data_IF_745520363295
#
_entry.id   IF_745520363295
#
_cell.length_a   1.000
_cell.length_b   1.000
_cell.length_c   1.000
_cell.angle_alpha   90.00
_cell.angle_beta   90.00
_cell.angle_gamma   90.00
#
_symmetry.space_group_name_H-M   'P 1'
#
loop_
_entity.id
_entity.type
_entity.pdbx_description
1 polymer ?
#
# COMPACT_ATOMS: atom_id res chain seq x y z
N UNK A 1 40.01 25.81 -18.60
CA UNK A 1 39.70 24.92 -20.03
C UNK A 1 40.07 23.88 -19.51
N UNK A 2 38.91 23.17 -19.46
CA UNK A 2 39.03 21.52 -18.76
C UNK A 2 39.00 20.60 -19.36
N UNK A 3 40.05 20.21 -19.94
CA UNK A 3 40.36 18.90 -21.03
C UNK A 3 39.77 17.76 -20.71
N UNK A 4 38.61 17.84 -21.16
CA UNK A 4 37.76 16.54 -20.89
C UNK A 4 38.54 15.66 -21.69
N UNK A 5 39.58 15.00 -20.56
CA UNK A 5 39.87 13.73 -21.29
C UNK A 5 38.82 12.66 -21.32
N UNK A 6 37.99 12.40 -22.45
CA UNK A 6 36.86 11.14 -22.12
C UNK A 6 37.64 10.34 -22.75
N UNK A 7 37.35 8.89 -22.24
CA UNK A 7 37.67 7.39 -22.34
C UNK A 7 37.67 7.02 -23.74
N UNK A 8 37.98 6.66 -24.42
CA UNK A 8 38.14 6.27 -26.42
C UNK A 8 38.70 4.34 -26.08
N UNK A 9 37.87 4.09 -25.73
CA UNK A 9 38.00 2.41 -25.98
C UNK A 9 38.28 1.86 -26.77
N UNK A 10 37.52 2.40 -27.90
CA UNK A 10 38.64 2.03 -29.36
C UNK A 10 40.24 2.21 -29.66
N UNK A 11 40.66 3.40 -29.45
CA UNK A 11 42.39 3.38 -29.55
C UNK A 11 42.89 2.53 -28.14
N UNK A 12 42.21 2.20 -27.02
CA UNK A 12 42.44 1.50 -25.61
C UNK A 12 42.16 -0.12 -26.15
N UNK A 13 41.55 -0.80 -26.68
CA UNK A 13 41.47 -2.24 -27.59
C UNK A 13 42.34 -2.20 -28.41
N UNK A 14 42.29 -0.92 -29.87
CA UNK A 14 43.54 -1.45 -30.29
C UNK A 14 44.73 -1.18 -30.16
N UNK A 15 45.13 -0.10 -29.47
CA UNK A 15 46.81 -0.73 -28.63
C UNK A 15 47.06 -1.65 -28.00
N UNK A 16 45.84 -2.36 -27.27
CA UNK A 16 46.11 -3.65 -26.57
C UNK A 16 45.98 -5.00 -27.30
N UNK A 17 45.94 -4.86 -28.79
CA UNK A 17 45.41 -5.92 -29.99
C UNK A 17 47.14 -5.76 -30.41
N UNK A 18 47.82 -4.56 -30.73
CA UNK A 18 48.93 -4.24 -31.63
C UNK A 18 50.53 -4.92 -30.16
N UNK A 19 50.22 -4.51 -29.22
CA UNK A 19 50.94 -5.20 -27.99
C UNK A 19 50.38 -6.89 -28.13
N UNK A 20 49.55 -7.41 -28.02
CA UNK A 20 49.19 -8.85 -28.45
C UNK A 20 49.88 -9.25 -29.51
N UNK A 21 49.90 -8.72 -30.60
CA UNK A 21 51.05 -9.06 -31.87
C UNK A 21 52.76 -9.38 -31.68
N UNK A 22 52.72 -8.20 -30.50
CA UNK A 22 54.26 -8.20 -30.15
C UNK A 22 54.74 -9.11 -29.57
N UNK A 23 54.02 -9.76 -28.70
CA UNK A 23 54.16 -11.16 -27.58
C UNK A 23 53.75 -12.45 -28.15
N UNK A 24 54.35 -13.34 -27.30
CA UNK A 24 54.48 -14.87 -27.84
C UNK A 24 52.67 -15.22 -27.21
N UNK A 25 51.93 -15.63 -28.00
CA UNK A 25 50.62 -15.79 -27.16
C UNK A 25 50.41 -17.01 -27.62
N UNK A 26 49.55 -17.96 -26.60
CA UNK A 26 48.90 -19.34 -26.87
C UNK A 26 47.40 -19.35 -27.36
N UNK A 27 46.53 -19.67 -28.24
CA UNK A 27 45.38 -19.78 -29.06
C UNK A 27 44.34 -19.19 -28.37
N UNK A 28 44.35 -19.41 -26.74
CA UNK A 28 42.97 -19.03 -26.35
C UNK A 28 43.08 -17.63 -25.96
N UNK A 29 44.32 -16.80 -26.16
CA UNK A 29 44.28 -15.02 -25.86
C UNK A 29 43.66 -13.93 -27.24
N UNK A 30 42.82 -13.74 -27.23
CA UNK A 30 41.98 -13.22 -28.53
C UNK A 30 42.19 -11.96 -28.26
N UNK A 31 42.29 -11.16 -29.74
CA UNK A 31 42.45 -9.72 -29.48
C UNK A 31 40.81 -8.96 -28.92
N UNK A 32 40.49 -7.87 -28.49
CA UNK A 32 39.29 -7.65 -28.23
C UNK A 32 38.73 -6.97 -29.33
N UNK A 33 39.34 -6.59 -30.29
CA UNK A 33 39.02 -5.80 -31.85
C UNK A 33 39.36 -7.00 -33.01
N UNK A 34 38.19 -7.36 -33.97
CA UNK A 34 38.12 -8.07 -34.65
C UNK A 34 39.30 -8.06 -36.03
N UNK A 35 39.67 -6.36 -35.70
CA UNK A 35 40.69 -5.99 -36.82
C UNK A 35 42.14 -6.87 -36.77
N UNK A 36 42.77 -7.46 -35.67
CA UNK A 36 43.55 -7.77 -35.69
C UNK A 36 43.37 -9.65 -36.66
N UNK A 37 44.54 -10.65 -37.05
CA UNK A 37 44.48 -11.74 -37.17
C UNK A 37 45.05 -12.10 -36.24
N UNK A 38 43.79 -13.39 -36.24
CA UNK A 38 43.92 -14.45 -35.15
C UNK A 38 44.94 -15.70 -35.39
N UNK A 39 44.95 -15.93 -36.49
CA UNK A 39 45.86 -17.02 -36.86
C UNK A 39 47.54 -16.82 -37.19
N UNK A 40 48.12 -17.89 -36.56
CA UNK A 40 50.02 -18.34 -37.25
C UNK A 40 49.83 -17.72 -38.47
N UNK A 41 50.52 -17.55 -39.45
CA UNK A 41 51.89 -16.57 -38.84
C UNK A 41 51.56 -15.06 -38.70
N UNK A 42 50.26 -14.16 -39.12
CA UNK A 42 50.12 -12.97 -38.92
C UNK A 42 49.69 -12.45 -37.62
N UNK A 43 49.09 -13.65 -36.39
CA UNK A 43 48.94 -12.84 -35.16
C UNK A 43 50.68 -12.74 -34.31
N UNK A 44 51.78 -13.31 -34.99
CA UNK A 44 52.90 -12.92 -34.34
C UNK A 44 53.75 -11.33 -35.85
N UNK A 45 53.23 -11.00 -36.25
CA UNK A 45 53.71 -9.80 -37.49
C UNK A 45 54.46 -9.07 -36.50
N UNK A 46 54.28 -8.58 -35.60
CA UNK A 46 55.12 -7.68 -34.90
C UNK A 46 56.17 -7.65 -33.76
N UNK A 47 56.26 -9.53 -33.97
CA UNK A 47 56.98 -10.41 -32.97
C UNK A 47 58.44 -9.80 -33.13
N UNK A 48 59.27 -9.42 -32.27
CA UNK A 48 60.62 -8.96 -32.53
C UNK A 48 61.41 -10.28 -32.64
N UNK A 49 62.12 -10.83 -33.58
CA UNK A 49 63.47 -11.78 -33.56
C UNK A 49 64.67 -11.61 -33.62
N UNK A 50 64.84 -10.41 -33.58
CA UNK A 50 66.23 -9.58 -34.18
C UNK A 50 66.47 -8.70 -33.24
N UNK A 51 67.60 -8.75 -32.70
CA UNK A 51 68.52 -7.47 -32.05
C UNK A 51 68.17 -5.88 -32.52
N UNK A 52 67.14 -5.66 -31.77
CA UNK A 52 66.89 -4.33 -32.56
C UNK A 52 67.69 -3.09 -31.76
N UNK A 53 68.48 -3.23 -30.85
CA UNK A 53 69.82 -2.33 -30.44
C UNK A 53 69.72 -1.01 -30.70
N UNK A 54 70.15 -0.92 -32.04
CA UNK A 54 70.67 0.47 -32.56
C UNK A 54 69.53 0.95 -33.40
N UNK A 55 68.29 1.04 -33.34
CA UNK A 55 67.36 1.41 -33.92
C UNK A 55 67.13 2.61 -33.21
N UNK A 56 66.96 4.46 -33.92
CA UNK A 56 66.76 5.36 -32.97
C UNK A 56 64.86 5.40 -33.02
N UNK A 57 64.12 5.54 -31.56
CA UNK A 57 63.08 5.81 -31.64
C UNK A 57 62.52 7.38 -31.45
N UNK A 58 62.13 7.92 -32.26
CA UNK A 58 61.08 9.24 -32.89
C UNK A 58 61.13 9.63 -31.33
N UNK A 59 61.58 10.44 -30.26
CA UNK A 59 60.39 10.90 -29.19
C UNK A 59 59.52 11.63 -29.81
N UNK A 60 57.86 11.07 -29.96
CA UNK A 60 56.55 11.86 -30.37
C UNK A 60 55.92 11.84 -29.21
N UNK A 61 55.60 10.36 -28.41
CA UNK A 61 54.35 10.39 -28.07
C UNK A 61 54.70 9.91 -26.20
N UNK A 62 54.27 11.23 -25.81
CA UNK A 62 53.93 11.25 -24.24
C UNK A 62 53.19 10.23 -23.74
N UNK A 63 53.86 8.26 -23.22
CA UNK A 63 52.76 7.74 -23.02
C UNK A 63 51.84 7.66 -22.06
N UNK A 64 52.35 8.35 -21.34
CA UNK A 64 51.82 9.39 -19.82
C UNK A 64 50.25 9.83 -19.73
N UNK A 65 50.23 10.66 -20.76
CA UNK A 65 48.73 11.09 -21.27
C UNK A 65 47.74 9.90 -21.71
N UNK A 66 47.81 9.39 -21.87
CA UNK A 66 47.07 8.11 -23.26
C UNK A 66 46.74 7.31 -21.82
N UNK A 67 47.58 7.09 -20.73
CA UNK A 67 46.85 5.90 -19.41
C UNK A 67 46.50 6.64 -18.63
N UNK A 68 45.44 7.27 -18.73
CA UNK A 68 44.72 7.96 -17.15
C UNK A 68 44.10 6.78 -16.42
N UNK A 69 43.40 6.36 -16.54
CA UNK A 69 42.26 5.23 -15.92
C UNK A 69 42.96 4.14 -15.59
N UNK A 70 41.91 3.36 -14.59
CA UNK A 70 41.93 1.98 -13.80
C UNK A 70 42.10 1.00 -15.10
N UNK A 71 41.62 1.21 -16.52
CA UNK A 71 41.41 0.24 -17.56
C UNK A 71 42.59 -0.13 -17.80
N UNK A 72 43.84 -0.27 -17.17
CA UNK A 72 45.05 -0.46 -18.16
C UNK A 72 45.86 -1.69 -17.49
N UNK A 73 45.14 -2.59 -16.21
CA UNK A 73 45.32 -3.56 -15.80
C UNK A 73 45.72 -4.59 -16.77
N UNK A 74 44.68 -4.82 -17.82
CA UNK A 74 45.36 -5.93 -18.47
C UNK A 74 47.00 -5.55 -19.87
N UNK A 75 47.20 -4.55 -19.35
CA UNK A 75 48.15 -3.82 -20.77
C UNK A 75 49.39 -4.04 -19.60
N UNK A 76 49.50 -3.88 -18.50
CA UNK A 76 50.68 -4.38 -17.53
C UNK A 76 51.05 -6.16 -17.85
N UNK A 77 49.57 -6.93 -17.49
CA UNK A 77 49.72 -7.99 -17.74
C UNK A 77 50.88 -8.55 -19.26
N UNK A 78 50.52 -7.46 -19.87
CA UNK A 78 51.46 -7.94 -21.55
C UNK A 78 52.78 -7.09 -21.91
N UNK A 79 52.71 -5.47 -20.85
CA UNK A 79 53.93 -5.33 -21.23
C UNK A 79 54.75 -5.95 -20.09
N UNK A 80 54.92 -6.98 -19.70
CA UNK A 80 55.53 -7.81 -18.25
C UNK A 80 56.27 -9.04 -19.23
N UNK A 81 55.58 -9.31 -20.55
CA UNK A 81 55.59 -10.65 -21.33
C UNK A 81 56.18 -10.18 -22.52
N UNK A 82 56.64 -9.15 -22.84
CA UNK A 82 57.93 -8.65 -23.58
C UNK A 82 58.82 -9.10 -23.98
N UNK A 83 59.72 -9.35 -24.55
CA UNK A 83 61.15 -10.04 -25.06
C UNK A 83 62.30 -8.42 -24.69
N UNK A 84 62.21 -8.50 -23.68
CA UNK A 84 63.27 -7.15 -23.26
C UNK A 84 64.80 -6.80 -23.38
N UNK A 85 65.24 -8.29 -23.84
CA UNK A 85 66.25 -8.60 -23.87
C UNK A 85 66.89 -8.12 -25.49
N UNK A 86 65.68 -7.67 -26.73
CA UNK A 86 65.93 -7.54 -27.75
C UNK A 86 65.74 -5.78 -27.94
N UNK A 87 65.03 -5.45 -27.81
CA UNK A 87 64.94 -4.08 -27.28
C UNK A 87 66.22 -3.07 -26.97
N UNK A 88 66.41 -1.88 -27.14
CA UNK A 88 67.17 -0.70 -27.06
C UNK A 88 66.75 -0.23 -25.99
N UNK A 89 67.96 0.21 -24.82
CA UNK A 89 67.79 0.89 -23.93
C UNK A 89 66.94 2.12 -23.35
N UNK A 90 66.73 2.82 -24.12
CA UNK A 90 65.99 3.69 -24.63
C UNK A 90 64.50 3.41 -24.37
N UNK A 91 63.59 2.42 -24.92
CA UNK A 91 62.62 1.65 -24.89
C UNK A 91 62.51 1.15 -23.39
N UNK A 92 63.49 0.57 -22.66
CA UNK A 92 64.01 -0.38 -21.51
C UNK A 92 63.41 0.72 -20.53
N UNK A 93 63.97 2.43 -20.41
CA UNK A 93 63.66 3.31 -19.18
C UNK A 93 62.36 3.70 -19.59
N UNK A 94 62.11 3.67 -20.53
CA UNK A 94 60.31 4.57 -20.74
C UNK A 94 59.36 3.13 -20.32
N UNK A 95 59.47 1.85 -20.92
CA UNK A 95 58.78 0.71 -20.32
C UNK A 95 58.17 0.41 -18.69
N UNK A 96 59.89 1.11 -17.96
CA UNK A 96 59.80 0.43 -16.99
C UNK A 96 59.46 1.76 -16.08
N UNK A 97 59.41 3.44 -16.75
CA UNK A 97 58.68 4.23 -16.18
C UNK A 97 57.14 4.08 -16.42
N UNK A 98 56.52 3.34 -17.36
CA UNK A 98 55.33 3.42 -17.59
C UNK A 98 55.09 2.43 -16.69
N UNK A 99 55.35 1.30 -16.55
CA UNK A 99 55.00 0.14 -15.57
C UNK A 99 55.07 0.59 -13.86
N UNK A 100 55.77 1.33 -13.66
CA UNK A 100 55.60 2.32 -12.00
C UNK A 100 54.82 3.34 -12.46
N UNK A 101 54.63 3.56 -13.44
CA UNK A 101 53.33 5.03 -13.67
C UNK A 101 51.47 4.21 -13.43
N UNK A 102 51.41 3.23 -14.00
CA UNK A 102 50.25 2.08 -14.26
C UNK A 102 50.00 1.32 -12.76
N UNK A 103 51.24 1.33 -11.97
CA UNK A 103 51.22 0.53 -10.48
C UNK A 103 50.98 1.36 -9.67
N UNK A 104 51.63 2.57 -9.08
CA UNK A 104 50.91 3.68 -8.87
C UNK A 104 49.72 4.06 -9.18
N UNK A 105 49.42 4.17 -10.20
CA UNK A 105 47.85 5.22 -10.44
C UNK A 105 47.09 3.88 -9.70
N UNK A 106 46.99 2.58 -10.10
CA UNK A 106 45.85 2.06 -9.51
C UNK A 106 46.02 1.28 -7.85
N UNK A 107 46.92 1.61 -7.50
CA UNK A 107 46.95 1.70 -5.97
C UNK A 107 46.27 2.95 -5.42
N UNK A 108 46.21 4.43 -6.44
CA UNK A 108 45.33 5.75 -5.62
C UNK A 108 43.92 5.35 -5.65
N UNK A 109 43.31 4.60 -6.86
CA UNK A 109 41.66 4.27 -7.09
C UNK A 109 41.14 3.05 -5.67
N UNK A 110 40.99 3.51 -5.11
CA UNK A 110 40.14 2.83 -4.15
C UNK A 110 39.13 3.16 -4.41
N UNK A 111 38.33 1.78 -5.59
CA UNK A 111 37.18 1.76 -5.95
C UNK A 111 36.33 2.02 -4.92
N UNK A 112 35.18 2.47 -5.07
CA UNK A 112 33.72 2.55 -3.89
C UNK A 112 32.58 1.52 -4.86
N UNK A 113 32.14 1.02 -4.15
CA UNK A 113 30.92 0.38 -4.50
C UNK A 113 29.65 1.73 -4.95
N UNK A 114 29.62 1.50 -6.02
CA UNK A 114 28.42 2.36 -7.13
C UNK A 114 26.73 1.85 -5.59
N UNK A 115 26.48 3.33 -5.25
CA UNK A 115 25.37 3.28 -4.73
C UNK A 115 24.35 4.01 -5.31
N UNK A 116 23.12 3.51 -5.59
CA UNK A 116 22.23 3.81 -5.88
C UNK A 116 21.75 5.69 -5.17
N UNK A 117 21.14 6.18 -5.95
CA UNK A 117 21.18 8.29 -5.00
C UNK A 117 20.02 7.66 -3.96
N UNK A 118 20.33 8.14 -3.11
CA UNK A 118 19.30 7.81 -1.90
C UNK A 118 17.68 8.70 -2.20
N UNK A 119 16.97 8.15 -2.45
CA UNK A 119 15.77 9.09 -3.12
C UNK A 119 14.75 9.85 -1.79
N UNK A 120 14.87 10.76 -1.42
CA UNK A 120 14.02 11.38 0.04
C UNK A 120 12.65 10.65 -0.45
N UNK A 121 12.27 10.50 1.46
CA UNK A 121 11.20 10.05 1.26
C UNK A 121 9.86 11.10 1.53
N UNK A 122 8.29 11.26 0.33
CA UNK A 122 7.74 12.54 0.84
C UNK A 122 6.94 11.76 2.05
N UNK A 123 6.12 12.91 2.33
CA UNK A 123 5.65 13.24 3.50
C UNK A 123 4.30 12.59 3.30
N UNK A 124 3.42 12.53 4.62
CA UNK A 124 1.67 11.71 4.26
C UNK A 124 1.03 13.05 3.75
N UNK A 125 -0.17 13.15 2.59
CA UNK A 125 -1.01 14.19 2.77
C UNK A 125 -1.76 14.32 4.13
N UNK A 126 -1.78 15.45 4.69
CA UNK A 126 -3.01 15.26 5.92
C UNK A 126 -3.92 15.87 5.65
N UNK A 127 -5.59 15.18 5.64
CA UNK A 127 -6.08 15.60 5.38
C UNK A 127 -7.06 16.27 6.24
N UNK A 128 -8.16 17.75 6.22
CA UNK A 128 -8.73 18.09 7.36
C UNK A 128 -9.92 17.22 7.28
N UNK A 129 -10.29 17.43 8.87
CA UNK A 129 -11.33 16.75 9.21
C UNK A 129 -13.32 17.42 8.70
N UNK A 130 -13.72 16.51 8.97
CA UNK A 130 -14.95 17.07 8.12
C UNK A 130 -15.99 16.95 9.41
N UNK A 131 -16.22 18.36 10.20
CA UNK A 131 -16.89 18.47 10.87
C UNK A 131 -18.24 19.59 10.76
N UNK A 132 -18.44 19.85 11.54
CA UNK A 132 -19.83 21.00 11.54
C UNK A 132 -19.45 21.94 12.66
N UNK A 133 -18.98 23.26 12.43
CA UNK A 133 -19.43 24.50 13.05
C UNK A 133 -20.62 24.23 14.30
N UNK A 134 -21.30 24.11 13.45
CA UNK A 134 -22.78 24.69 14.34
C UNK A 134 -23.62 23.78 14.82
N UNK A 135 -23.06 22.42 15.17
CA UNK A 135 -23.46 20.86 15.61
C UNK A 135 -24.15 21.44 17.18
N UNK A 136 -25.58 20.87 16.35
CA UNK A 136 -26.82 20.22 17.71
C UNK A 136 -27.08 19.74 18.19
N UNK A 137 -26.97 18.80 18.66
CA UNK A 137 -26.98 17.44 19.37
C UNK A 137 -28.78 17.13 19.37
N UNK A 138 -29.91 17.98 19.26
CA UNK A 138 -30.73 18.02 18.85
C UNK A 138 -31.62 18.24 17.84
N UNK A 139 -30.85 18.85 17.43
CA UNK A 139 -30.59 18.60 15.09
C UNK A 139 -29.38 17.92 14.48
N UNK A 140 -28.85 17.09 15.29
CA UNK A 140 -27.97 16.03 14.51
C UNK A 140 -28.00 15.86 13.57
N UNK A 141 -29.31 15.27 12.65
CA UNK A 141 -29.82 14.35 11.78
C UNK A 141 -30.50 15.69 10.91
N UNK A 142 -30.47 16.70 10.51
CA UNK A 142 -31.05 17.73 9.73
C UNK A 142 -29.54 17.90 8.56
N UNK A 143 -29.61 16.87 7.60
CA UNK A 143 -28.82 16.70 5.99
C UNK A 143 -28.39 18.56 5.79
N UNK A 144 -27.17 18.49 6.00
CA UNK A 144 -26.46 19.81 5.28
C UNK A 144 -26.88 20.63 4.26
N UNK A 145 -27.95 20.46 3.45
CA UNK A 145 -28.68 21.14 2.34
C UNK A 145 -29.43 22.16 2.60
N UNK A 146 -29.63 22.79 3.35
CA UNK A 146 -30.68 24.15 3.89
C UNK A 146 -31.65 24.87 2.61
N UNK A 147 -30.33 24.93 1.80
CA UNK A 147 -30.86 25.88 0.58
C UNK A 147 -31.74 24.80 -0.16
N UNK A 148 -32.32 23.46 -0.12
CA UNK A 148 -33.38 22.98 -0.48
C UNK A 148 -33.61 21.97 0.60
N UNK A 149 -34.76 22.14 1.63
CA UNK A 149 -35.10 21.14 2.38
C UNK A 149 -35.56 20.37 1.40
N UNK A 150 -34.93 18.69 1.53
CA UNK A 150 -34.92 17.96 0.29
C UNK A 150 -36.51 17.40 0.66
N UNK A 151 -37.32 17.47 -0.12
CA UNK A 151 -38.27 16.82 -0.41
C UNK A 151 -38.43 15.33 0.66
N UNK A 152 -37.23 14.44 0.62
CA UNK A 152 -37.32 13.34 1.14
C UNK A 152 -37.26 13.72 3.21
N UNK A 153 -37.07 15.00 3.38
CA UNK A 153 -36.68 15.31 4.97
C UNK A 153 -38.19 15.49 5.38
N UNK A 154 -38.99 16.49 4.89
CA UNK A 154 -40.29 16.81 5.00
C UNK A 154 -41.29 15.31 4.81
N UNK A 155 -40.98 14.83 4.23
CA UNK A 155 -41.57 13.66 4.16
C UNK A 155 -41.26 12.62 5.28
N UNK A 156 -40.04 12.60 5.34
CA UNK A 156 -39.75 11.68 6.83
C UNK A 156 -40.13 12.39 8.41
N UNK A 157 -40.19 13.74 8.59
CA UNK A 157 -40.81 14.53 9.03
C UNK A 157 -42.18 14.09 9.30
N UNK A 158 -42.95 14.66 8.18
CA UNK A 158 -44.55 14.40 8.36
C UNK A 158 -44.57 13.11 8.95
N UNK A 159 -44.19 11.68 7.80
CA UNK A 159 -44.83 10.34 8.44
C UNK A 159 -44.21 10.24 10.25
N UNK A 160 -43.49 10.65 10.87
CA UNK A 160 -42.67 10.32 12.17
C UNK A 160 -44.08 11.01 12.55
N UNK A 161 -44.36 12.12 12.34
CA UNK A 161 -45.70 12.97 13.08
C UNK A 161 -47.32 12.60 12.76
N UNK A 162 -47.48 11.70 11.37
CA UNK A 162 -48.50 11.20 11.24
C UNK A 162 -48.67 9.64 12.16
N UNK A 163 -47.27 9.15 12.07
CA UNK A 163 -47.11 7.61 13.30
C UNK A 163 -47.22 8.18 14.41
N UNK A 164 -46.85 9.32 14.86
CA UNK A 164 -47.19 9.75 16.64
C UNK A 164 -48.58 9.53 16.85
N UNK A 165 -48.63 10.24 16.02
CA UNK A 165 -50.95 10.92 16.48
C UNK A 165 -51.48 9.46 16.26
N UNK A 166 -51.74 8.53 15.16
CA UNK A 166 -51.72 7.28 15.10
C UNK A 166 -51.70 6.49 16.21
N UNK A 167 -50.79 6.57 16.68
CA UNK A 167 -49.79 5.58 17.78
C UNK A 167 -51.12 6.09 19.29
N UNK A 168 -50.99 7.66 19.45
CA UNK A 168 -51.58 8.20 20.10
C UNK A 168 -53.35 7.62 20.19
N UNK A 169 -53.94 8.03 19.36
CA UNK A 169 -55.37 7.69 19.08
C UNK A 169 -55.62 6.30 18.96
N UNK A 170 -55.29 5.10 18.84
CA UNK A 170 -55.01 3.69 18.79
C UNK A 170 -55.04 3.40 20.48
N UNK A 171 -54.26 4.34 21.11
CA UNK A 171 -53.92 4.24 22.68
C UNK A 171 -55.19 4.86 23.44
N UNK A 172 -55.54 5.54 22.77
CA UNK A 172 -56.65 6.01 23.69
C UNK A 172 -57.92 5.40 23.16
N UNK A 173 -58.57 4.70 22.20
CA UNK A 173 -59.36 3.99 21.78
C UNK A 173 -59.37 3.20 22.57
N UNK A 174 -58.08 2.07 22.59
CA UNK A 174 -58.11 1.02 23.83
C UNK A 174 -58.33 1.50 25.49
N UNK A 175 -58.13 2.75 25.47
CA UNK A 175 -58.24 2.79 27.50
C UNK A 175 -59.88 3.05 27.36
N UNK A 176 -60.43 3.61 26.41
CA UNK A 176 -62.22 3.89 26.14
C UNK A 176 -62.83 2.77 25.64
N UNK A 177 -62.50 1.80 25.03
CA UNK A 177 -62.91 0.63 25.33
C UNK A 177 -62.97 -0.13 26.61
N UNK A 178 -61.78 -0.15 27.21
CA UNK A 178 -61.05 -0.97 28.50
C UNK A 178 -62.09 -0.15 29.06
N UNK A 179 -62.44 1.21 29.44
CA UNK A 179 -63.29 1.46 30.46
C UNK A 179 -65.20 1.02 30.13
N UNK A 180 -65.54 1.52 28.79
CA UNK A 180 -66.62 0.95 28.34
C UNK A 180 -67.19 -0.86 28.78
N UNK A 181 -66.24 -1.26 28.38
CA UNK A 181 -66.28 -2.63 29.23
C UNK A 181 -66.21 -2.87 30.28
N UNK A 182 -65.41 -2.36 31.54
CA UNK A 182 -65.79 -1.90 33.17
C UNK A 182 -67.05 -1.66 33.16
N UNK A 183 -67.61 -0.42 33.03
CA UNK A 183 -68.55 -0.05 32.88
C UNK A 183 -69.98 -0.83 32.64
N UNK A 184 -70.10 -1.59 31.54
CA UNK A 184 -71.27 -2.53 31.05
C UNK A 184 -71.24 -3.63 31.95
N UNK A 185 -69.60 -3.82 32.41
CA UNK A 185 -69.55 -5.54 33.48
C UNK A 185 -70.32 -4.86 34.77
N UNK A 186 -70.05 -3.76 35.68
CA UNK A 186 -70.73 -3.66 36.77
C UNK A 186 -72.45 -3.13 36.34
N UNK A 187 -72.65 -2.87 34.94
CA UNK A 187 -73.65 -2.49 35.21
C UNK A 187 -74.55 -3.63 34.92
N UNK A 188 -74.39 -5.08 34.55
CA UNK A 188 -74.47 -6.73 34.49
C UNK A 188 -74.23 -6.77 35.42
N UNK A 189 -73.53 -6.73 36.23
CA UNK A 189 -73.41 -7.19 38.14
C UNK A 189 -74.09 -6.56 38.67
N UNK A 190 -74.51 -5.71 38.87
CA UNK A 190 -75.81 -4.88 39.46
C UNK A 190 -77.50 -4.96 39.15
N UNK A 191 -77.03 -5.19 37.92
CA UNK A 191 -78.91 -5.87 37.66
C UNK A 191 -78.96 -7.66 37.92
N UNK A 192 -78.23 -8.25 37.75
CA UNK A 192 -78.09 -9.83 37.90
C UNK A 192 -78.08 -9.77 39.58
N UNK A 193 -77.70 -8.88 40.51
CA UNK A 193 -77.88 -9.02 41.91
C UNK A 193 -79.18 -8.24 42.64
N UNK A 194 -79.40 -7.31 42.15
CA UNK A 194 -80.83 -6.73 41.90
C UNK A 194 -82.15 -8.12 41.59
N UNK A 195 -81.53 -8.78 40.71
CA UNK A 195 -82.56 -9.78 40.12
C UNK A 195 -82.27 -11.06 41.11
N UNK A 196 -81.36 -11.59 41.15
CA UNK A 196 -81.08 -12.88 42.28
C UNK A 196 -81.75 -12.20 43.68
N UNK A 197 -81.62 -11.06 44.45
CA UNK A 197 -82.18 -10.37 45.42
C UNK A 197 -83.98 -10.60 45.15
N UNK A 198 -84.66 -9.72 44.31
CA UNK A 198 -85.80 -9.44 44.49
C UNK A 198 -86.41 -11.15 43.99
N UNK A 199 -85.77 -11.83 43.13
CA UNK A 199 -86.36 -13.69 43.15
C UNK A 199 -86.01 -14.52 44.36
N UNK A 200 -84.96 -14.10 45.65
CA UNK A 200 -84.84 -14.52 46.58
C UNK A 200 -85.85 -14.14 47.56
N UNK A 201 -86.33 -12.64 47.73
CA UNK A 201 -87.47 -12.06 48.20
C UNK A 201 -88.83 -13.05 48.12
N UNK A 202 -88.72 -13.01 47.00
CA UNK A 202 -90.10 -13.79 46.48
C UNK A 202 -90.17 -15.14 47.08
N UNK A 203 -89.45 -16.10 46.65
CA UNK A 203 -89.63 -17.24 47.00
C UNK A 203 -89.49 -17.47 48.74
N UNK A 204 -88.71 -16.30 49.38
CA UNK A 204 -88.77 -16.73 50.47
C UNK A 204 -90.47 -15.80 51.10
N UNK A 205 -91.07 -15.07 50.61
CA UNK A 205 -92.35 -14.49 50.92
C UNK A 205 -93.21 -15.75 50.15
N UNK A 206 -93.33 -16.18 49.18
CA UNK A 206 -94.41 -17.69 49.23
C UNK A 206 -93.93 -18.79 49.75
N UNK A 207 -92.69 -19.33 50.41
CA UNK A 207 -92.07 -19.96 51.53
C UNK A 207 -93.12 -20.03 52.69
N UNK A 208 -93.17 -18.89 53.59
CA UNK A 208 -93.51 -18.17 54.45
C UNK A 208 -95.40 -18.52 54.31
N UNK A 209 -95.69 -17.96 53.28
CA UNK A 209 -97.52 -18.25 52.97
C UNK A 209 -97.57 -19.75 52.75
N UNK A 210 -97.08 -20.41 52.04
CA UNK A 210 -97.27 -21.47 52.39
C UNK A 210 -96.69 -22.44 53.63
N UNK A 211 -96.41 -22.12 54.31
CA UNK A 211 -96.12 -22.46 55.88
C UNK A 211 -97.14 -22.21 56.69
N UNK A 212 -97.85 -20.77 56.32
CA UNK A 212 -99.02 -20.31 56.86
C UNK A 212 -100.63 -20.73 56.57
N UNK A 213 -100.56 -21.31 54.99
CA UNK A 213 -101.62 -22.04 54.92
C UNK A 213 -101.73 -23.10 55.27
N UNK A 214 -99.96 -24.14 55.49
CA UNK A 214 -100.39 -25.08 56.10
C UNK A 214 -100.48 -25.35 57.54
N UNK A 215 -100.26 -24.13 58.40
CA UNK A 215 -100.63 -24.12 59.90
C UNK A 215 -101.98 -23.85 59.84
N UNK A 216 -102.78 -23.15 58.93
CA UNK A 216 -104.52 -23.06 58.73
C UNK A 216 -105.15 -24.31 58.88
N UNK A 217 -104.41 -25.11 57.72
CA UNK A 217 -105.42 -26.43 57.36
C UNK A 217 -105.08 -27.03 58.79
N UNK A 218 -104.03 -27.26 59.38
CA UNK A 218 -103.69 -28.09 60.47
C UNK A 218 -104.73 -27.21 62.16
N UNK A 219 -104.88 -26.22 61.57
CA UNK A 219 -105.73 -26.03 62.78
C UNK A 219 -107.36 -25.83 62.69
N UNK A 220 -107.62 -26.22 61.40
CA UNK A 220 -108.95 -26.61 60.90
C UNK A 220 -109.16 -28.01 60.99
N UNK A 221 -108.58 -28.78 60.70
CA UNK A 221 -108.55 -30.03 61.33
C UNK A 221 -108.42 -30.53 62.51
N UNK A 222 -108.38 -29.61 63.35
CA UNK A 222 -108.03 -29.89 65.12
C UNK A 222 -109.51 -29.67 65.69
N UNK A 223 -110.54 -28.87 65.01
CA UNK A 223 -111.49 -28.07 65.49
C UNK A 223 -112.25 -28.82 64.83
#
# INVERSE_FOLDING_TARGET
MIIEFGYLPEVIAFLHGVLLMAIENSDDEHCPTTTFPISLPHRRMLFVTDDCSMIEIPSQLDIKQIFVDDTDRPLLGLLSRLPRNLYPSQLLTELSALESFITAQSSRNLLKQLQRPAKQKKMLDLLEPRFDENYNIEKAHYEKNTAKKSKKVEIKQLTKKYKKELRGTVRELRRDNQFLNREKRQEMLESDKARKEKTKWLISTLQGQESEYKKNAYMKQKL
#
